data_IF_740268052161
#
_entry.id   IF_740268052161
#
_cell.length_a   1.000
_cell.length_b   1.000
_cell.length_c   1.000
_cell.angle_alpha   90.00
_cell.angle_beta   90.00
_cell.angle_gamma   90.00
#
_symmetry.space_group_name_H-M   'P 1'
#
loop_
_entity.id
_entity.type
_entity.pdbx_description
1 polymer ?
#
# COMPACT_ATOMS: atom_id res chain seq x y z
N UNK A 1 37.07 13.32 6.15
CA UNK A 1 36.33 11.92 5.54
C UNK A 1 34.89 12.00 6.42
N UNK A 2 33.93 12.79 5.40
CA UNK A 2 32.27 13.07 5.92
C UNK A 2 31.98 10.99 5.23
N UNK A 3 31.62 11.05 6.84
CA UNK A 3 30.78 9.91 7.11
C UNK A 3 29.18 9.87 7.06
N UNK A 4 28.65 9.52 6.19
CA UNK A 4 26.58 9.75 5.50
C UNK A 4 26.51 9.07 7.21
N UNK A 5 25.73 10.15 7.80
CA UNK A 5 25.02 9.45 9.06
C UNK A 5 23.87 8.50 8.41
N UNK A 6 24.00 7.94 9.07
CA UNK A 6 22.90 6.71 9.14
C UNK A 6 22.15 6.86 9.79
N UNK A 7 20.81 7.00 9.57
CA UNK A 7 19.85 7.86 10.56
C UNK A 7 20.15 6.60 11.81
N UNK A 8 19.65 7.10 13.09
CA UNK A 8 19.86 6.39 14.05
C UNK A 8 18.74 5.18 13.89
N UNK A 9 19.01 3.65 14.37
CA UNK A 9 18.16 2.92 14.40
C UNK A 9 16.56 2.86 14.95
N UNK A 10 16.98 3.96 16.01
CA UNK A 10 15.71 4.20 16.52
C UNK A 10 14.77 5.21 15.54
N UNK A 11 15.38 5.72 14.95
CA UNK A 11 14.65 6.91 13.48
C UNK A 11 13.56 5.93 12.93
N UNK A 12 14.57 5.13 11.97
CA UNK A 12 14.36 3.93 11.11
C UNK A 12 13.15 3.44 11.87
N UNK A 13 12.86 2.70 12.96
CA UNK A 13 12.26 2.24 13.45
C UNK A 13 10.50 2.99 13.70
N UNK A 14 11.34 4.43 14.43
CA UNK A 14 9.85 5.22 14.81
C UNK A 14 9.21 5.46 12.95
N UNK A 15 9.58 5.61 11.87
CA UNK A 15 9.56 5.90 10.65
C UNK A 15 8.67 4.94 9.61
N UNK A 16 9.60 3.99 9.95
CA UNK A 16 9.32 2.55 9.44
C UNK A 16 8.30 1.47 9.61
N UNK A 17 8.13 1.36 10.92
CA UNK A 17 7.24 0.77 11.42
C UNK A 17 5.30 1.18 11.11
N UNK A 18 5.40 2.29 11.80
CA UNK A 18 3.67 2.85 10.86
C UNK A 18 3.70 3.09 9.62
N UNK A 19 4.98 3.26 8.84
CA UNK A 19 4.69 3.28 7.57
C UNK A 19 4.04 2.23 6.68
N UNK A 20 4.90 0.76 7.13
CA UNK A 20 4.56 -0.40 6.92
C UNK A 20 2.80 -0.77 7.38
N UNK A 21 2.97 -0.46 8.53
CA UNK A 21 1.42 -0.74 9.39
C UNK A 21 -0.07 0.38 8.57
N UNK A 22 0.82 1.49 7.44
CA UNK A 22 0.35 2.11 6.70
C UNK A 22 -0.36 1.60 5.53
N UNK A 23 0.68 1.10 5.02
CA UNK A 23 0.79 0.29 3.53
C UNK A 23 -0.18 -1.17 3.90
N UNK A 24 0.14 -1.81 5.15
CA UNK A 24 -1.32 -2.96 5.17
C UNK A 24 -2.89 -2.38 5.60
N UNK A 25 -3.16 -1.38 6.32
CA UNK A 25 -4.50 -0.72 6.08
C UNK A 25 -4.90 0.00 5.55
N UNK A 26 -4.09 0.55 4.04
CA UNK A 26 -4.77 1.18 3.03
C UNK A 26 -4.97 -0.20 1.98
N UNK A 27 -3.78 -1.13 1.56
CA UNK A 27 -3.99 -2.51 0.61
C UNK A 27 -5.35 -3.23 1.12
N UNK A 28 -5.72 -3.55 2.66
CA UNK A 28 -6.48 -4.10 2.82
C UNK A 28 -7.98 -3.11 2.71
N UNK A 29 -7.77 -2.16 2.70
CA UNK A 29 -9.11 -1.31 2.22
C UNK A 29 -9.44 -0.78 1.09
N UNK A 30 -8.26 -1.09 -0.21
CA UNK A 30 -8.61 -1.34 -1.76
C UNK A 30 -8.59 -2.61 -1.89
N UNK A 31 -8.32 -3.72 -1.54
CA UNK A 31 -8.87 -4.78 -1.71
C UNK A 31 -10.19 -4.86 -1.43
N UNK A 32 -10.67 -4.72 -0.28
CA UNK A 32 -12.05 -4.98 0.05
C UNK A 32 -13.12 -4.32 -1.11
N UNK A 33 -12.81 -2.92 -1.68
CA UNK A 33 -13.59 -2.23 -2.82
C UNK A 33 -13.27 -3.32 -3.66
N UNK A 34 -12.01 -3.26 -4.17
CA UNK A 34 -12.22 -4.69 -5.69
C UNK A 34 -12.34 -5.64 -5.50
N UNK A 35 -12.98 -6.06 -3.95
CA UNK A 35 -13.49 -7.74 -3.97
C UNK A 35 -15.00 -7.77 -3.98
N UNK A 36 -15.37 -6.65 -3.38
CA UNK A 36 -17.47 -6.70 -2.82
C UNK A 36 -18.04 -5.84 -4.07
N UNK A 37 -17.36 -4.79 -5.10
CA UNK A 37 -18.04 -3.89 -5.55
C UNK A 37 -17.61 -4.26 -7.21
N UNK A 38 -18.28 -3.53 -7.78
CA UNK A 38 -18.08 -3.79 -9.03
C UNK A 38 -18.01 -1.97 -9.73
N UNK A 39 -16.45 -2.24 -10.17
CA UNK A 39 -15.86 -0.70 -10.58
C UNK A 39 -16.49 -0.26 -12.45
N UNK A 40 -17.57 0.43 -12.45
CA UNK A 40 -17.97 0.83 -13.69
C UNK A 40 -17.17 1.20 -14.68
N UNK A 41 -16.01 1.75 -14.18
CA UNK A 41 -14.64 2.04 -15.17
C UNK A 41 -13.87 1.42 -15.43
N UNK A 42 -13.73 0.70 -14.59
CA UNK A 42 -12.83 -0.50 -15.03
C UNK A 42 -13.18 -1.92 -15.16
N UNK A 43 -12.72 -2.28 -16.29
CA UNK A 43 -13.33 -3.64 -17.39
C UNK A 43 -12.69 -4.74 -15.86
N UNK A 44 -13.67 -5.81 -16.52
CA UNK A 44 -13.36 -6.89 -15.60
C UNK A 44 -12.14 -7.45 -15.35
N UNK A 45 -11.55 -7.46 -16.32
CA UNK A 45 -9.79 -7.76 -16.56
C UNK A 45 -9.11 -6.71 -16.21
N UNK A 46 -8.89 -5.56 -16.39
CA UNK A 46 -8.42 -4.25 -15.10
C UNK A 46 -8.77 -4.02 -13.94
N UNK A 47 -10.13 -4.55 -13.12
CA UNK A 47 -10.30 -5.09 -11.44
C UNK A 47 -9.27 -6.10 -11.09
N UNK A 48 -9.64 -6.88 -11.87
CA UNK A 48 -8.79 -8.27 -11.28
C UNK A 48 -6.89 -8.17 -11.61
N UNK A 49 -6.28 -7.68 -12.08
CA UNK A 49 -5.14 -7.12 -12.26
C UNK A 49 -4.54 -6.45 -11.25
N UNK A 50 -5.90 -5.29 -10.90
CA UNK A 50 -5.27 -4.34 -9.38
C UNK A 50 -5.69 -4.57 -8.35
N UNK A 51 -6.54 -6.06 -8.30
CA UNK A 51 -6.64 -7.24 -6.97
C UNK A 51 -5.46 -7.70 -6.92
N UNK A 52 -4.92 -8.15 -7.89
CA UNK A 52 -3.99 -9.16 -7.79
C UNK A 52 -3.03 -8.63 -7.61
N UNK A 53 -2.43 -7.55 -8.02
CA UNK A 53 -1.18 -6.83 -8.16
C UNK A 53 -1.00 -6.16 -6.14
N UNK A 54 -2.44 -5.76 -5.72
CA UNK A 54 -3.07 -5.65 -4.12
C UNK A 54 -2.56 -6.44 -3.38
N UNK A 55 -3.34 -7.49 -3.43
CA UNK A 55 -2.77 -9.19 -2.63
C UNK A 55 -1.37 -9.18 -2.55
N UNK A 56 -0.64 -9.18 -4.11
CA UNK A 56 1.03 -9.50 -3.70
C UNK A 56 1.56 -8.41 -2.98
N UNK A 57 1.01 -7.37 -3.18
CA UNK A 57 1.66 -5.88 -2.21
C UNK A 57 1.55 -5.79 -0.69
N UNK A 58 0.16 -6.69 -0.74
CA UNK A 58 0.00 -6.65 1.13
C UNK A 58 1.04 -8.00 1.87
N UNK A 59 0.92 -9.05 0.40
CA UNK A 59 1.69 -10.28 1.13
C UNK A 59 3.23 -9.79 1.21
N UNK A 60 3.79 -9.22 0.38
CA UNK A 60 5.22 -8.56 0.54
C UNK A 60 5.38 -7.83 1.49
N UNK A 61 4.63 -6.71 2.02
CA UNK A 61 4.36 -5.67 3.02
C UNK A 61 4.67 -6.31 4.14
N UNK A 62 3.64 -7.39 4.76
CA UNK A 62 3.49 -8.17 5.74
C UNK A 62 4.86 -9.03 5.98
N UNK A 63 5.12 -9.70 5.04
CA UNK A 63 6.62 -10.80 4.88
C UNK A 63 7.92 -9.45 5.12
N UNK A 64 7.90 -8.02 4.84
CA UNK A 64 9.39 -7.26 5.61
C UNK A 64 8.93 -7.12 6.57
N UNK A 65 7.47 -6.59 6.94
CA UNK A 65 6.92 -6.35 8.26
C UNK A 65 8.01 -7.75 9.64
N UNK A 66 7.88 -8.60 9.21
CA UNK A 66 7.96 -9.94 10.15
C UNK A 66 9.05 -9.71 9.90
N UNK A 67 10.35 -9.76 9.09
CA UNK A 67 11.62 -9.97 8.56
C UNK A 67 12.02 -8.72 9.31
N UNK A 68 11.31 -7.50 9.44
CA UNK A 68 11.79 -6.23 10.40
C UNK A 68 11.96 -6.22 11.95
N UNK A 69 10.66 -7.22 12.48
CA UNK A 69 10.42 -7.37 13.95
C UNK A 69 11.23 -8.68 14.44
N UNK A 70 11.74 -9.60 13.63
CA UNK A 70 12.21 -10.73 13.55
C UNK A 70 14.11 -10.18 13.71
N UNK A 71 14.50 -9.19 12.98
CA UNK A 71 15.86 -8.47 12.85
C UNK A 71 15.92 -7.31 13.90
N UNK A 72 14.76 -7.23 14.97
CA UNK A 72 14.83 -6.14 15.92
C UNK A 72 15.09 -4.74 15.63
N UNK A 73 14.60 -4.39 14.34
CA UNK A 73 14.30 -2.95 13.07
C UNK A 73 15.67 -2.79 13.23
N UNK A 74 16.91 -3.63 12.90
CA UNK A 74 18.28 -3.30 12.09
C UNK A 74 18.70 -3.33 11.12
N UNK A 75 17.54 -4.09 9.87
CA UNK A 75 17.64 -4.04 8.98
C UNK A 75 16.56 -3.00 8.04
N UNK A 76 16.76 -2.28 7.36
CA UNK A 76 16.17 -1.12 6.88
C UNK A 76 15.50 -2.09 5.66
N UNK A 77 14.35 -1.25 4.98
CA UNK A 77 14.06 -1.88 3.46
C UNK A 77 13.96 -0.52 2.63
N UNK A 78 14.65 -1.68 1.53
CA UNK A 78 15.20 -0.50 0.24
C UNK A 78 14.36 0.29 -0.22
N UNK A 79 14.55 1.69 -0.36
CA UNK A 79 13.63 2.10 -1.55
C UNK A 79 13.06 1.88 -2.99
N UNK A 80 13.82 0.61 -3.33
CA UNK A 80 13.55 0.06 -4.66
C UNK A 80 12.21 -1.05 -3.97
N UNK A 81 11.84 -1.04 -3.20
CA UNK A 81 11.00 -2.23 -3.02
C UNK A 81 9.77 -1.15 -2.23
N UNK A 82 10.02 0.02 -1.42
CA UNK A 82 8.95 1.05 -1.15
C UNK A 82 8.12 1.30 -2.20
N UNK A 83 8.75 1.73 -3.74
CA UNK A 83 8.42 2.48 -4.56
C UNK A 83 7.43 2.02 -4.57
N UNK A 84 7.08 0.68 -5.54
CA UNK A 84 6.16 0.06 -6.12
C UNK A 84 5.12 0.06 -5.29
N UNK A 85 5.20 -0.09 -3.97
CA UNK A 85 4.08 0.14 -3.29
C UNK A 85 3.32 1.10 -2.83
N UNK A 86 4.11 2.16 -2.72
CA UNK A 86 3.65 3.48 -2.73
C UNK A 86 2.91 4.03 -4.12
N UNK A 87 3.09 3.48 -5.50
CA UNK A 87 2.98 3.92 -6.46
C UNK A 87 1.55 3.00 -6.70
N UNK A 88 1.40 1.70 -6.52
CA UNK A 88 0.02 0.91 -6.37
C UNK A 88 -1.05 1.49 -5.36
N UNK A 89 -0.53 2.16 -3.86
CA UNK A 89 -1.07 2.64 -3.25
C UNK A 89 -2.18 4.41 -3.42
N UNK A 90 -1.36 4.86 -4.27
CA UNK A 90 -1.82 6.04 -5.16
C UNK A 90 -3.25 5.43 -6.17
N UNK A 91 -2.50 4.85 -7.09
CA UNK A 91 -3.55 4.18 -8.29
C UNK A 91 -4.65 3.94 -6.93
N UNK A 92 -4.69 2.79 -5.90
CA UNK A 92 -6.11 2.49 -5.68
C UNK A 92 -6.91 3.77 -4.69
N UNK A 93 -6.40 4.68 -4.33
CA UNK A 93 -6.75 5.87 -4.04
C UNK A 93 -7.62 6.61 -5.12
N UNK A 94 -6.66 6.79 -6.31
CA UNK A 94 -7.47 7.40 -7.41
C UNK A 94 -8.44 6.49 -7.98
N UNK A 95 -8.54 4.93 -8.32
CA UNK A 95 -9.89 4.40 -8.08
C UNK A 95 -10.77 4.73 -6.75
N UNK A 96 -10.41 4.36 -5.66
CA UNK A 96 -11.24 4.51 -4.73
C UNK A 96 -12.27 5.70 -4.41
N UNK A 97 -11.41 7.35 -4.89
CA UNK A 97 -11.99 8.98 -4.95
C UNK A 97 -13.07 8.73 -6.22
N UNK A 98 -12.41 8.02 -7.30
CA UNK A 98 -13.52 8.34 -8.57
C UNK A 98 -14.53 7.31 -8.12
N UNK A 99 -14.70 6.24 -7.73
CA UNK A 99 -15.70 5.46 -7.39
C UNK A 99 -16.99 5.76 -6.31
N UNK A 100 -16.30 7.02 -5.52
CA UNK A 100 -17.24 7.68 -4.48
C UNK A 100 -17.37 8.49 -5.26
N UNK A 101 -17.47 9.40 -6.23
CA UNK A 101 -17.55 10.29 -6.53
C UNK A 101 -18.94 9.82 -7.83
N UNK A 102 -19.14 8.84 -8.52
CA UNK A 102 -19.85 8.17 -8.93
C UNK A 102 -20.78 7.47 -8.57
N UNK A 103 -20.35 7.56 -7.25
CA UNK A 103 -21.71 6.62 -6.43
C UNK A 103 -22.76 7.69 -6.01
N UNK A 104 -21.65 8.75 -5.42
CA UNK A 104 -22.70 10.28 -4.68
C UNK A 104 -23.52 10.56 -6.00
N UNK A 105 -23.18 11.07 -7.52
CA UNK A 105 -23.79 11.19 -8.39
C UNK A 105 -25.16 10.49 -9.13
N UNK A 106 -24.64 9.04 -8.76
CA UNK A 106 -26.05 8.35 -8.96
C UNK A 106 -27.14 8.45 -7.84
N UNK A 107 -26.98 8.44 -6.67
CA UNK A 107 -27.81 8.89 -5.31
C UNK A 107 -28.45 9.85 -5.64
N UNK A 108 -28.41 11.18 -6.63
CA UNK A 108 -28.43 12.19 -6.79
C UNK A 108 -29.86 12.11 -7.58
N UNK A 109 -29.82 10.65 -8.13
CA UNK A 109 -30.85 10.71 -9.66
C UNK A 109 -31.87 10.07 -9.76
#
# INVERSE_FOLDING_TARGET
MNRPHLPEPSLLKTVLEPLLDDFQYWFERSRTLLENETISFLDEREQADLLDRVIHAQNAVNSATILMKATGCKAGIDMSVLMPWHRLLVECWQVSMRFRAEQSTSLER
#
